data_IF_656412239078
#
_entry.id   IF_656412239078
#
_cell.length_a   1.000
_cell.length_b   1.000
_cell.length_c   1.000
_cell.angle_alpha   90.00
_cell.angle_beta   90.00
_cell.angle_gamma   90.00
#
_symmetry.space_group_name_H-M   'P 1'
#
loop_
_entity.id
_entity.type
_entity.pdbx_description
1 polymer ?
#
# COMPACT_ATOMS: atom_id res chain seq x y z
N UNK A 1 20.83 27.69 -1.79
CA UNK A 1 20.49 26.52 -1.10
C UNK A 1 20.74 25.21 -1.46
N UNK A 2 20.75 24.56 -0.55
CA UNK A 2 22.18 22.96 -0.87
C UNK A 2 21.16 22.11 -0.68
N UNK A 3 20.41 20.91 -2.30
CA UNK A 3 19.50 20.30 -2.16
C UNK A 3 20.17 18.96 -2.18
N UNK A 4 19.52 17.77 -1.53
CA UNK A 4 19.96 16.48 -1.33
C UNK A 4 19.17 15.83 -2.33
N UNK A 5 19.11 16.07 -3.53
CA UNK A 5 18.31 15.40 -4.72
C UNK A 5 19.14 15.77 -5.87
N UNK A 6 19.09 14.87 -6.70
CA UNK A 6 19.90 14.96 -8.24
C UNK A 6 18.81 15.71 -8.93
N UNK A 7 18.34 14.51 -9.73
CA UNK A 7 17.33 15.18 -10.42
C UNK A 7 15.96 15.13 -9.88
N UNK A 8 14.86 16.00 -9.18
CA UNK A 8 13.61 16.06 -8.58
C UNK A 8 12.72 15.50 -8.85
N UNK A 9 12.75 14.81 -10.74
CA UNK A 9 11.85 14.01 -11.59
C UNK A 9 11.95 12.59 -11.19
N UNK A 10 13.42 11.85 -10.94
CA UNK A 10 13.72 10.62 -10.07
C UNK A 10 13.88 10.87 -8.89
N UNK A 11 13.77 11.56 -7.68
CA UNK A 11 13.29 11.41 -6.80
C UNK A 11 12.49 10.18 -5.80
N UNK A 12 11.70 9.75 -6.77
CA UNK A 12 10.51 8.85 -6.09
C UNK A 12 11.02 7.56 -6.29
N UNK A 13 11.75 7.41 -7.64
CA UNK A 13 12.19 5.97 -7.96
C UNK A 13 13.58 5.83 -7.39
N UNK A 14 14.69 7.22 -7.06
CA UNK A 14 15.83 6.73 -6.33
C UNK A 14 15.77 6.62 -4.78
N UNK A 15 14.96 7.54 -4.22
CA UNK A 15 14.33 6.89 -2.74
C UNK A 15 14.11 5.71 -2.37
N UNK A 16 13.38 4.77 -3.42
CA UNK A 16 12.68 3.78 -3.48
C UNK A 16 14.19 2.52 -3.36
N UNK A 17 14.75 2.72 -4.32
CA UNK A 17 15.97 2.18 -4.47
C UNK A 17 17.08 2.43 -3.89
N UNK A 18 17.34 3.42 -3.10
CA UNK A 18 18.08 3.60 -1.78
C UNK A 18 17.64 2.29 -0.58
N UNK A 19 16.41 2.82 -0.34
CA UNK A 19 15.80 2.24 0.67
C UNK A 19 16.08 1.00 0.04
N UNK A 20 15.77 -0.28 -1.13
CA UNK A 20 15.63 -1.52 -1.11
C UNK A 20 17.51 -1.57 -0.84
N UNK A 21 18.53 -1.06 -1.28
CA UNK A 21 19.35 -0.85 -0.87
C UNK A 21 19.91 -1.16 0.38
N UNK A 22 19.50 0.01 1.34
CA UNK A 22 19.36 -0.40 2.62
C UNK A 22 19.37 -1.37 3.59
N UNK A 23 18.07 -2.07 3.10
CA UNK A 23 16.97 -3.36 3.76
C UNK A 23 17.33 -4.81 2.55
N UNK A 24 18.45 -5.01 2.20
CA UNK A 24 18.16 -6.06 1.00
C UNK A 24 17.36 -7.81 1.40
N UNK A 25 17.76 -7.59 2.65
CA UNK A 25 16.73 -8.47 3.61
C UNK A 25 15.72 -8.38 3.66
N UNK A 26 14.85 -7.37 3.15
CA UNK A 26 13.70 -7.15 4.01
C UNK A 26 12.71 -6.89 3.17
N UNK A 27 13.76 -5.74 1.37
CA UNK A 27 12.80 -5.54 0.84
C UNK A 27 12.96 -5.68 -0.54
N UNK A 28 12.57 -6.54 -1.35
CA UNK A 28 12.48 -6.55 -2.77
C UNK A 28 12.07 -5.56 -3.76
N UNK A 29 12.35 -4.68 -4.70
CA UNK A 29 11.98 -3.59 -5.88
C UNK A 29 11.01 -4.08 -6.47
N UNK A 30 10.10 -3.79 -7.07
CA UNK A 30 9.17 -4.17 -8.32
C UNK A 30 8.53 -3.31 -8.67
N UNK A 31 7.99 -3.37 -10.34
CA UNK A 31 7.62 -1.75 -10.51
C UNK A 31 6.77 -1.21 -10.32
N UNK A 32 6.89 -0.06 -9.29
CA UNK A 32 5.81 0.79 -9.00
C UNK A 32 6.28 0.69 -7.44
N UNK A 33 7.21 0.01 -7.07
CA UNK A 33 6.95 0.09 -5.38
C UNK A 33 7.97 -0.96 -4.78
N UNK A 34 7.61 -1.52 -3.74
CA UNK A 34 8.10 -2.86 -2.69
C UNK A 34 7.56 -3.81 -2.72
N UNK A 35 8.42 -4.87 -2.46
CA UNK A 35 6.96 -6.21 -1.61
C UNK A 35 8.37 -6.72 -0.17
N UNK A 36 7.56 -7.28 0.09
CA UNK A 36 8.96 -8.20 1.66
C UNK A 36 10.07 -9.41 0.09
N UNK A 37 10.81 -9.23 0.89
CA UNK A 37 12.14 -9.71 0.11
C UNK A 37 11.99 -11.53 0.86
N UNK A 38 11.42 -12.01 2.02
CA UNK A 38 11.32 -12.83 2.45
C UNK A 38 9.82 -13.59 1.79
N UNK A 39 9.41 -14.94 1.22
CA UNK A 39 8.01 -15.35 1.06
C UNK A 39 7.81 -16.03 2.00
N UNK A 40 6.25 -14.92 3.33
CA UNK A 40 6.24 -16.10 4.04
C UNK A 40 4.57 -17.15 3.39
N UNK A 41 4.15 -17.58 4.57
CA UNK A 41 3.40 -19.15 4.42
C UNK A 41 2.03 -18.18 3.93
N UNK A 42 1.19 -18.88 3.25
CA UNK A 42 -0.06 -18.97 2.65
C UNK A 42 -1.18 -18.20 3.49
N UNK A 43 -0.85 -16.35 3.09
CA UNK A 43 -1.98 -15.63 4.25
C UNK A 43 -2.43 -14.30 3.37
N UNK A 44 -3.70 -13.81 3.66
CA UNK A 44 -4.35 -12.74 3.67
C UNK A 44 -2.88 -11.56 3.18
N UNK A 45 -2.48 -10.79 2.10
CA UNK A 45 -1.57 -9.72 1.87
C UNK A 45 -2.37 -8.68 1.85
N UNK A 46 -1.87 -7.61 2.84
CA UNK A 46 -1.60 -6.52 2.98
C UNK A 46 -0.83 -5.43 2.03
N UNK A 47 -1.44 -4.87 1.12
CA UNK A 47 -0.83 -4.36 0.20
C UNK A 47 -1.03 -2.78 0.25
N UNK A 48 -0.16 -1.53 0.65
CA UNK A 48 -0.18 -0.25 1.29
C UNK A 48 0.28 0.91 -0.16
N UNK A 49 -0.21 1.59 -0.10
CA UNK A 49 0.04 2.82 -1.22
C UNK A 49 -0.27 4.05 -1.17
N UNK A 50 0.02 4.70 -1.86
CA UNK A 50 -0.88 6.33 -2.34
C UNK A 50 0.78 7.13 -2.84
N UNK A 51 0.82 8.19 -2.88
CA UNK A 51 2.19 9.19 -2.95
C UNK A 51 3.28 8.88 -1.81
N UNK A 52 3.97 8.93 -2.44
CA UNK A 52 5.39 8.92 -1.45
C UNK A 52 6.08 10.08 -0.65
N UNK A 53 5.36 11.15 -0.55
CA UNK A 53 6.16 12.44 -0.29
C UNK A 53 5.36 12.54 1.37
N UNK A 54 5.12 11.10 2.15
CA UNK A 54 4.62 11.03 3.39
C UNK A 54 5.65 9.87 4.24
N UNK A 55 6.90 9.78 3.80
CA UNK A 55 7.77 9.10 4.30
C UNK A 55 7.54 9.20 5.72
N UNK A 56 7.82 8.21 6.50
CA UNK A 56 8.11 6.64 5.97
C UNK A 56 6.69 5.89 5.27
N UNK A 57 5.63 6.61 5.22
CA UNK A 57 4.90 5.77 4.24
C UNK A 57 4.97 6.05 3.04
N UNK A 58 4.88 5.12 2.00
CA UNK A 58 4.37 3.53 2.52
C UNK A 58 5.28 2.36 2.38
N UNK A 59 6.52 2.62 1.61
CA UNK A 59 7.63 1.74 1.18
C UNK A 59 8.36 1.37 2.58
N UNK A 60 8.49 2.24 3.70
CA UNK A 60 8.96 2.06 5.12
C UNK A 60 8.08 1.22 5.81
N UNK A 61 6.90 0.97 5.65
CA UNK A 61 5.68 -0.16 6.11
C UNK A 61 5.84 -1.73 5.78
N UNK A 62 6.68 -2.18 4.89
CA UNK A 62 7.12 -3.07 4.49
C UNK A 62 7.86 -3.93 5.16
N UNK A 63 7.40 -5.01 5.63
CA UNK A 63 8.48 -6.08 6.82
C UNK A 63 6.71 -6.68 7.67
N UNK A 64 7.52 -8.10 8.39
CA UNK A 64 7.13 -8.70 9.12
C UNK A 64 6.48 -7.93 10.49
N UNK A 65 4.57 -8.30 10.09
CA UNK A 65 4.01 -7.74 11.46
C UNK A 65 3.64 -6.21 10.72
N UNK A 66 3.67 -6.01 9.49
CA UNK A 66 3.29 -5.22 9.01
C UNK A 66 1.86 -5.62 7.23
N UNK A 67 3.19 -4.56 6.45
CA UNK A 67 2.54 -4.84 5.11
C UNK A 67 3.35 -5.68 4.29
N UNK A 68 2.52 -6.35 3.29
CA UNK A 68 3.46 -7.36 2.34
C UNK A 68 4.10 -6.57 1.46
N UNK A 69 3.82 -5.45 0.90
CA UNK A 69 3.65 -4.73 -0.43
C UNK A 69 3.48 -3.07 0.02
N UNK A 70 4.19 -2.41 -0.50
CA UNK A 70 3.81 -0.73 -0.96
C UNK A 70 3.51 -0.32 -2.08
N UNK A 71 2.82 0.25 -2.53
CA UNK A 71 2.73 1.10 -4.27
C UNK A 71 3.38 2.64 -3.87
N UNK A 72 4.16 2.75 -4.59
CA UNK A 72 5.01 4.49 -4.15
C UNK A 72 4.63 5.21 -5.29
N UNK A 73 3.76 5.94 -5.78
CA UNK A 73 3.43 6.83 -6.53
C UNK A 73 4.94 7.94 -6.56
N UNK A 74 4.90 9.35 -7.34
CA UNK A 74 5.27 10.46 -7.24
C UNK A 74 4.71 11.01 -5.70
N UNK A 75 5.61 12.28 -5.45
CA UNK A 75 5.90 12.80 -4.07
C UNK A 75 3.82 13.11 -3.75
N UNK A 76 3.33 13.71 -4.74
CA UNK A 76 1.78 14.24 -4.09
C UNK A 76 0.69 13.81 -5.36
N UNK A 77 1.00 12.63 -5.54
CA UNK A 77 0.44 12.16 -6.92
C UNK A 77 0.34 10.38 -6.34
N UNK A 78 -1.32 9.83 -6.86
CA UNK A 78 -1.11 8.77 -6.75
C UNK A 78 -0.74 7.63 -7.80
N UNK A 79 -0.62 6.37 -7.57
CA UNK A 79 0.46 5.68 -8.27
C UNK A 79 -0.35 5.08 -9.54
N UNK A 80 -0.24 4.77 -10.67
CA UNK A 80 -0.72 4.17 -11.79
C UNK A 80 -1.45 3.07 -11.17
N UNK A 81 -2.66 2.30 -11.95
CA UNK A 81 -2.95 1.06 -11.89
C UNK A 81 -1.84 0.20 -12.34
N UNK A 82 -1.59 0.46 -13.16
CA UNK A 82 -0.47 -0.55 -13.22
C UNK A 82 0.67 -0.79 -12.67
N UNK A 83 0.73 -0.03 -12.01
CA UNK A 83 2.12 0.23 -10.63
C UNK A 83 1.20 -1.12 -9.60
N UNK A 84 0.20 -0.29 -9.48
CA UNK A 84 -1.09 -1.07 -8.09
C UNK A 84 -1.03 -1.99 -8.68
N UNK A 85 -1.41 -2.81 -9.65
CA UNK A 85 -1.60 -4.60 -9.90
C UNK A 85 0.38 -4.63 -9.92
N UNK A 86 0.88 -4.43 -10.45
CA UNK A 86 2.24 -5.16 -10.52
C UNK A 86 2.54 -5.34 -8.92
N UNK A 87 2.61 -4.09 -7.75
CA UNK A 87 3.24 -4.98 -6.73
C UNK A 87 2.23 -5.68 -6.18
N UNK A 88 0.44 -5.32 -6.27
CA UNK A 88 -0.54 -6.32 -5.55
C UNK A 88 0.28 -8.18 -6.11
N UNK A 89 -0.10 -7.73 -7.41
CA UNK A 89 0.18 -9.33 -7.56
C UNK A 89 1.51 -10.17 -7.53
N UNK A 90 2.95 -8.99 -7.40
CA UNK A 90 4.10 -9.53 -6.60
C UNK A 90 3.61 -9.80 -4.99
N UNK A 91 3.32 -9.15 -4.37
CA UNK A 91 2.59 -9.66 -2.39
C UNK A 91 1.89 -10.45 -2.47
N UNK A 92 0.76 -11.19 -2.83
CA UNK A 92 0.06 -12.01 -3.54
C UNK A 92 0.43 -13.26 -2.84
N UNK A 93 -0.18 -13.82 -1.61
CA UNK A 93 0.19 -14.80 -0.95
C UNK A 93 -0.81 -16.17 -1.11
N UNK A 94 -2.07 -16.02 -2.19
CA UNK A 94 -2.77 -16.97 -2.48
C UNK A 94 -3.74 -17.16 -1.25
N UNK A 95 -3.93 -16.17 -0.17
CA UNK A 95 -5.28 -16.62 0.78
C UNK A 95 -6.33 -14.95 0.29
N UNK A 96 -6.22 -14.49 -0.34
CA UNK A 96 -6.65 -12.66 -1.03
C UNK A 96 -5.96 -12.21 -0.46
N UNK A 97 -6.16 -10.65 -0.98
CA UNK A 97 -5.43 -9.71 -0.84
C UNK A 97 -6.21 -8.25 -0.19
N UNK A 98 -5.50 -7.41 0.13
CA UNK A 98 -6.41 -6.33 0.89
C UNK A 98 -5.04 -5.36 0.21
N UNK A 99 -6.03 -4.17 -0.14
CA UNK A 99 -5.12 -3.15 -0.67
C UNK A 99 -5.67 -1.53 0.31
N UNK A 100 -5.24 -1.34 1.06
CA UNK A 100 -4.96 0.06 1.84
C UNK A 100 -4.59 1.09 1.21
N UNK A 101 -5.17 2.06 1.17
CA UNK A 101 -5.14 3.46 0.92
C UNK A 101 -6.21 4.40 1.49
N UNK A 102 -5.60 6.06 1.42
CA UNK A 102 -6.05 7.06 2.16
C UNK A 102 -7.58 7.30 0.49
N UNK A 103 -8.70 7.83 1.22
CA UNK A 103 -9.52 7.84 0.12
C UNK A 103 -9.39 9.46 -0.42
N UNK A 104 -8.54 9.42 -1.35
CA UNK A 104 -8.30 10.57 -2.67
C UNK A 104 -8.57 9.62 -3.95
N UNK A 105 -9.53 10.81 -4.57
CA UNK A 105 -9.95 10.20 -5.98
C UNK A 105 -9.10 9.28 -7.50
N UNK A 106 -7.94 10.24 -7.22
CA UNK A 106 -6.61 8.90 -7.96
C UNK A 106 -6.41 7.84 -7.11
N UNK A 107 -6.56 7.92 -5.73
CA UNK A 107 -6.09 6.07 -5.38
C UNK A 107 -7.35 5.20 -6.02
N UNK A 108 -8.30 6.07 -5.28
CA UNK A 108 -9.60 5.06 -5.57
C UNK A 108 -10.00 4.41 -6.72
N UNK A 109 -9.68 5.61 -7.53
CA UNK A 109 -9.61 5.24 -9.12
C UNK A 109 -8.57 4.09 -9.57
N UNK A 110 -7.31 4.20 -9.06
CA UNK A 110 -6.24 3.88 -9.95
C UNK A 110 -6.16 2.27 -8.99
N UNK A 111 -6.23 1.93 -7.87
CA UNK A 111 -6.06 0.83 -7.09
C UNK A 111 -7.76 0.17 -7.03
N UNK A 112 -8.78 0.55 -7.59
CA UNK A 112 -9.73 -0.04 -7.98
C UNK A 112 -9.96 -0.58 -9.18
N UNK A 113 -9.17 0.03 -9.94
CA UNK A 113 -8.88 -0.72 -11.79
C UNK A 113 -7.96 -1.63 -11.43
N UNK A 114 -7.21 -1.38 -10.58
CA UNK A 114 -6.03 -2.66 -10.23
C UNK A 114 -6.84 -4.17 -9.80
N UNK A 115 -7.50 -4.08 -8.38
CA UNK A 115 -8.26 -4.75 -7.63
C UNK A 115 -9.60 -5.36 -8.97
N UNK A 116 -9.99 -4.56 -9.80
CA UNK A 116 -11.00 -5.22 -10.70
C UNK A 116 -9.86 -6.31 -11.63
N UNK A 117 -8.82 -5.90 -12.12
CA UNK A 117 -8.07 -6.70 -12.90
C UNK A 117 -7.45 -8.11 -12.25
N UNK A 118 -7.07 -7.89 -10.65
CA UNK A 118 -7.07 -8.84 -10.06
C UNK A 118 -8.15 -10.07 -10.19
N UNK A 119 -9.47 -9.38 -9.38
CA UNK A 119 -10.10 -10.31 -9.56
C UNK A 119 -10.50 -10.94 -10.73
N UNK A 120 -10.25 -10.42 -11.93
CA UNK A 120 -10.67 -11.16 -13.29
C UNK A 120 -9.71 -12.09 -13.56
N UNK A 121 -8.38 -12.46 -12.51
CA UNK A 121 -7.26 -13.51 -12.64
C UNK A 121 -8.21 -14.11 -11.80
N UNK A 122 -9.05 -14.02 -10.59
CA UNK A 122 -9.35 -14.84 -9.71
C UNK A 122 -8.51 -14.78 -8.53
N UNK A 123 -7.93 -13.60 -8.29
CA UNK A 123 -7.43 -13.59 -6.66
C UNK A 123 -8.64 -12.22 -5.96
N UNK A 124 -8.60 -12.66 -4.33
CA UNK A 124 -10.00 -12.23 -4.35
C UNK A 124 -9.21 -10.78 -3.50
N UNK A 125 -9.66 -9.21 -3.98
CA UNK A 125 -9.04 -8.62 -4.29
C UNK A 125 -9.38 -7.54 -3.36
N UNK A 126 -9.54 -6.88 -2.30
CA UNK A 126 -10.43 -5.70 -1.78
C UNK A 126 -9.84 -4.47 -1.49
N UNK A 127 -10.06 -3.96 -1.65
CA UNK A 127 -9.99 -2.00 -1.18
C UNK A 127 -10.58 -2.18 0.39
N UNK A 128 -9.74 -1.27 0.91
CA UNK A 128 -9.79 -0.53 2.28
C UNK A 128 -9.73 1.00 2.24
N UNK A 129 -10.73 1.78 2.48
CA UNK A 129 -10.34 3.31 2.58
C UNK A 129 -10.38 3.60 3.49
N UNK A 130 -9.52 4.61 4.14
CA UNK A 130 -9.30 5.07 5.07
C UNK A 130 -9.56 6.70 5.09
N UNK A 131 -10.49 6.61 5.90
CA UNK A 131 -11.38 8.40 5.92
C UNK A 131 -11.25 9.03 7.19
N UNK A 132 -10.43 9.10 7.45
CA UNK A 132 -10.33 9.86 9.32
C UNK A 132 -10.29 11.35 8.88
N UNK A 133 -9.88 11.93 7.57
CA UNK A 133 -9.43 13.40 7.74
C UNK A 133 -10.74 14.17 7.77
N UNK A 134 -10.89 14.86 9.40
CA UNK A 134 -11.85 15.35 10.08
C UNK A 134 -12.06 16.83 9.52
N UNK A 135 -10.83 17.41 8.70
CA UNK A 135 -11.09 19.49 8.66
C UNK A 135 -10.84 18.77 6.79
N UNK A 136 -11.49 17.82 6.06
CA UNK A 136 -11.73 17.96 4.71
C UNK A 136 -13.11 17.63 4.35
N UNK A 137 -13.65 17.42 5.36
CA UNK A 137 -15.41 17.10 4.87
C UNK A 137 -15.78 16.76 6.15
N UNK A 138 -17.58 17.77 6.37
CA UNK A 138 -18.21 17.38 7.72
C UNK A 138 -18.60 15.78 7.44
N UNK A 139 -19.35 15.30 8.61
CA UNK A 139 -19.51 13.86 9.12
C UNK A 139 -20.33 13.26 7.84
N UNK A 140 -21.28 13.86 7.14
CA UNK A 140 -22.35 13.18 5.81
C UNK A 140 -21.76 12.66 4.84
N UNK A 141 -20.53 13.42 4.66
CA UNK A 141 -19.73 13.31 3.40
C UNK A 141 -18.05 12.39 3.26
N UNK A 142 -18.10 12.06 1.91
CA UNK A 142 -16.98 11.06 2.42
C UNK A 142 -15.53 11.88 2.79
N UNK A 143 -15.06 11.41 3.40
CA UNK A 143 -13.71 12.63 4.16
C UNK A 143 -12.30 11.80 3.54
N UNK A 144 -11.51 12.29 3.54
CA UNK A 144 -10.05 11.79 3.16
C UNK A 144 -9.16 11.27 4.17
N UNK A 145 -8.40 10.14 3.72
CA UNK A 145 -7.36 9.68 4.81
C UNK A 145 -6.25 10.45 5.34
N UNK A 146 -5.52 10.84 6.23
CA UNK A 146 -4.44 11.27 6.86
C UNK A 146 -3.94 10.46 7.84
N UNK A 147 -4.25 10.33 8.97
CA UNK A 147 -2.96 9.77 10.02
C UNK A 147 -3.69 8.78 10.65
N UNK A 148 -5.14 8.17 10.63
CA UNK A 148 -5.54 6.88 10.52
C UNK A 148 -4.69 5.72 9.58
N UNK A 149 -3.72 5.96 8.32
CA UNK A 149 -3.54 4.91 7.71
C UNK A 149 -2.77 4.10 8.69
N UNK A 150 -1.52 4.66 9.40
CA UNK A 150 -0.53 3.63 10.17
C UNK A 150 -1.55 2.93 11.37
N UNK A 151 -1.92 3.48 11.91
CA UNK A 151 -3.12 2.46 13.07
C UNK A 151 -4.11 0.89 12.59
N UNK A 152 -4.10 1.27 11.13
CA UNK A 152 -5.42 1.03 10.74
C UNK A 152 -4.69 -0.27 10.04
N UNK A 153 -3.83 0.34 9.14
CA UNK A 153 -3.27 -0.99 8.64
C UNK A 153 -2.07 -1.39 9.37
N UNK A 154 -1.73 -1.29 10.40
CA UNK A 154 -1.29 -1.92 11.50
C UNK A 154 -1.63 -3.00 12.05
N UNK A 155 -3.21 -2.52 12.91
CA UNK A 155 -4.10 -3.46 13.20
C UNK A 155 -4.30 -4.41 12.44
N UNK A 156 -4.59 -4.38 11.29
CA UNK A 156 -4.90 -5.28 9.71
C UNK A 156 -3.66 -5.92 9.44
N UNK A 157 -2.59 -5.77 9.75
CA UNK A 157 -1.66 -6.37 8.95
C UNK A 157 -1.20 -7.29 10.26
N UNK A 158 -1.78 -6.73 11.44
CA UNK A 158 -1.66 -8.20 12.58
C UNK A 158 -2.69 -9.27 12.24
N UNK A 159 -4.25 -9.29 11.91
CA UNK A 159 -4.85 -10.10 11.67
C UNK A 159 -4.40 -10.90 10.41
N UNK A 160 -4.30 -10.16 9.49
CA UNK A 160 -3.39 -11.30 8.33
C UNK A 160 -2.18 -11.82 8.73
N UNK A 161 -1.38 -11.77 9.53
CA UNK A 161 -0.13 -12.32 10.42
C UNK A 161 -0.91 -13.50 11.17
N UNK A 162 -1.86 -12.93 11.94
CA UNK A 162 -2.72 -14.41 12.74
C UNK A 162 -3.32 -15.48 12.07
N UNK A 163 -3.39 -15.26 10.47
CA UNK A 163 -3.63 -16.31 9.57
C UNK A 163 -5.46 -16.48 9.63
N UNK A 164 -5.69 -15.28 9.69
CA UNK A 164 -7.03 -14.84 9.33
C UNK A 164 -7.86 -14.73 8.28
N UNK A 165 -8.67 -14.90 8.34
CA UNK A 165 -9.40 -14.82 6.94
C UNK A 165 -9.63 -13.89 6.05
N UNK A 166 -9.98 -13.16 4.70
CA UNK A 166 -10.13 -12.10 4.38
C UNK A 166 -11.61 -11.52 4.92
N UNK A 167 -12.69 -12.12 5.08
CA UNK A 167 -13.84 -11.26 5.73
C UNK A 167 -13.80 -10.88 7.00
N UNK A 168 -12.96 -12.05 7.81
CA UNK A 168 -12.42 -11.21 9.19
C UNK A 168 -11.76 -9.92 9.81
N UNK A 169 -10.87 -10.34 8.36
CA UNK A 169 -9.82 -8.96 8.24
C UNK A 169 -10.66 -7.64 7.62
N UNK A 170 -11.54 -7.72 7.10
CA UNK A 170 -12.44 -6.66 6.93
C UNK A 170 -13.12 -6.40 7.54
N UNK A 171 -13.52 -6.93 8.41
CA UNK A 171 -15.08 -6.77 9.77
C UNK A 171 -13.69 -5.96 10.61
N UNK A 172 -12.30 -6.47 11.13
CA UNK A 172 -11.18 -5.66 11.76
C UNK A 172 -11.82 -4.38 11.00
N UNK A 173 -11.48 -4.16 9.84
CA UNK A 173 -11.02 -2.98 9.31
C UNK A 173 -12.25 -1.84 9.86
N UNK A 174 -12.86 -2.34 9.32
CA UNK A 174 -14.82 -1.33 9.63
C UNK A 174 -14.86 -1.37 11.14
#
# INVERSE_FOLDING_TARGET
MTRLVNNPDNFPSQAVAGLVSAFPNHLRPVFGGVVRAARTDRKVALVVGGGSGRYPAFAGWVGPGFADGAVCGNIFSSPSASQAYAVCKAADRGAGLLIGFGNYAGDVLHFGQAAERLRSEGINARCLLVTDDIASAPDHLKRRGIAGDLPVFKVTAAACEEGRDIDEVVAIFE
#
